data_IF_528528334935
#
_entry.id   IF_528528334935
#
_cell.length_a   1.000
_cell.length_b   1.000
_cell.length_c   1.000
_cell.angle_alpha   90.00
_cell.angle_beta   90.00
_cell.angle_gamma   90.00
#
_symmetry.space_group_name_H-M   'P 1'
#
loop_
_entity.id
_entity.type
_entity.pdbx_description
1 polymer ?
#
# COMPACT_ATOMS: atom_id res chain seq x y z
N UNK A 1 -17.59 -14.75 -1.05
CA UNK A 1 -16.20 -14.37 -0.77
C UNK A 1 -16.11 -12.93 -0.21
N UNK A 2 -15.56 -12.52 0.87
CA UNK A 2 -15.17 -11.44 1.32
C UNK A 2 -13.90 -10.76 1.52
N UNK A 3 -13.25 -10.31 0.74
CA UNK A 3 -11.45 -9.95 1.29
C UNK A 3 -11.64 -8.51 2.02
N UNK A 4 -11.13 -8.06 3.22
CA UNK A 4 -10.36 -6.95 3.67
C UNK A 4 -9.20 -6.47 2.51
N UNK A 5 -9.35 -5.50 1.74
CA UNK A 5 -8.88 -4.90 1.47
C UNK A 5 -7.39 -4.03 1.85
N UNK A 6 -7.81 -3.51 3.34
CA UNK A 6 -7.07 -2.77 3.78
C UNK A 6 -6.66 -2.80 5.31
N UNK A 7 -5.91 -3.23 6.08
CA UNK A 7 -6.02 -3.83 7.30
C UNK A 7 -4.36 -3.23 7.80
N UNK A 8 -4.20 -2.67 8.69
CA UNK A 8 -2.83 -2.49 9.35
C UNK A 8 -3.10 -3.44 10.31
N UNK A 9 -1.91 -4.75 10.84
CA UNK A 9 -1.66 -5.48 11.38
C UNK A 9 -0.19 -5.03 12.37
N UNK A 10 0.03 -5.49 13.36
CA UNK A 10 1.24 -5.28 14.18
C UNK A 10 1.20 -5.42 15.42
N UNK A 11 2.53 -5.96 16.07
CA UNK A 11 2.28 -6.09 17.61
C UNK A 11 3.52 -5.59 18.45
N UNK A 12 4.26 -4.73 17.83
CA UNK A 12 5.37 -4.03 18.26
C UNK A 12 5.16 -2.55 19.42
N UNK A 13 3.53 -1.69 18.89
CA UNK A 13 2.93 -1.14 19.17
C UNK A 13 1.49 -1.76 19.92
N UNK A 14 1.71 -0.98 21.54
CA UNK A 14 0.66 -1.65 22.00
C UNK A 14 -0.83 -0.81 22.10
N UNK A 15 -0.57 0.52 21.10
CA UNK A 15 -1.68 1.57 21.54
C UNK A 15 -1.96 1.81 19.84
N UNK A 16 -2.88 1.64 19.21
CA UNK A 16 -3.65 1.02 19.41
C UNK A 16 -4.00 -0.34 19.34
N UNK A 17 -4.46 -1.34 20.19
CA UNK A 17 -4.35 -2.64 19.45
C UNK A 17 -4.27 -2.67 18.32
N UNK A 18 -3.68 -3.82 17.63
CA UNK A 18 -3.53 -3.96 15.97
C UNK A 18 -2.99 -5.20 16.11
N UNK A 19 -3.09 -6.36 16.89
CA UNK A 19 -2.66 -7.78 16.57
C UNK A 19 -3.51 -8.34 15.29
N UNK A 20 -3.48 -9.69 14.71
CA UNK A 20 -4.42 -10.19 14.45
C UNK A 20 -5.16 -10.83 14.96
N UNK A 21 -5.22 -10.88 16.28
CA UNK A 21 -6.03 -11.52 17.39
C UNK A 21 -7.41 -10.42 17.75
N UNK A 22 -6.67 -8.94 17.80
CA UNK A 22 -7.39 -8.16 17.97
C UNK A 22 -8.21 -7.64 17.03
N UNK A 23 -8.01 -7.73 15.24
CA UNK A 23 -8.51 -7.89 14.08
C UNK A 23 -9.58 -9.02 14.28
N UNK A 24 -9.38 -10.29 14.21
CA UNK A 24 -9.91 -11.72 13.90
C UNK A 24 -11.34 -11.30 15.13
N UNK A 25 -11.02 -11.07 16.25
CA UNK A 25 -11.93 -10.87 17.42
C UNK A 25 -13.60 -9.49 16.77
N UNK A 26 -12.74 -8.61 16.16
CA UNK A 26 -13.69 -7.94 15.74
C UNK A 26 -14.33 -8.16 14.77
N UNK A 27 -13.74 -8.82 13.54
CA UNK A 27 -14.51 -9.36 11.86
C UNK A 27 -14.87 -10.48 12.19
N UNK A 28 -15.01 -11.15 13.19
CA UNK A 28 -15.59 -12.06 13.66
C UNK A 28 -17.69 -12.43 13.50
N UNK A 29 -17.78 -13.68 12.77
CA UNK A 29 -19.25 -13.29 11.79
C UNK A 29 -19.29 -12.18 10.69
N UNK A 30 -18.68 -11.58 10.63
CA UNK A 30 -18.56 -11.02 9.28
C UNK A 30 -18.46 -11.12 7.74
N UNK A 31 -18.58 -12.36 7.69
CA UNK A 31 -18.14 -12.88 6.41
C UNK A 31 -16.75 -13.04 5.97
N UNK A 32 -16.00 -11.74 6.21
CA UNK A 32 -14.54 -11.62 5.51
C UNK A 32 -13.85 -13.02 5.96
N UNK A 33 -13.19 -13.35 4.95
CA UNK A 33 -12.23 -14.91 5.16
C UNK A 33 -10.78 -14.51 4.65
N UNK A 34 -10.54 -13.67 3.93
CA UNK A 34 -9.12 -12.84 4.14
C UNK A 34 -8.78 -11.38 4.19
N UNK A 35 -7.73 -11.17 4.25
CA UNK A 35 -7.14 -9.83 4.73
C UNK A 35 -6.39 -9.40 3.98
N UNK A 36 -5.72 -8.17 3.06
CA UNK A 36 -4.67 -7.48 2.81
C UNK A 36 -3.83 -7.03 4.29
N UNK A 37 -3.14 -7.38 4.62
CA UNK A 37 -2.02 -7.02 6.06
C UNK A 37 -1.18 -6.13 5.43
N UNK A 38 -0.78 -5.38 5.88
CA UNK A 38 0.61 -4.36 6.21
C UNK A 38 0.59 -3.70 7.77
N UNK A 39 2.12 -3.76 8.16
CA UNK A 39 2.23 -3.23 9.37
C UNK A 39 1.52 -1.85 9.59
N UNK A 40 1.19 -1.11 11.30
CA UNK A 40 0.48 0.13 11.45
C UNK A 40 2.12 1.02 10.83
N UNK A 41 1.78 2.29 10.68
CA UNK A 41 3.00 2.94 9.65
C UNK A 41 3.78 3.36 11.01
N UNK A 42 3.48 3.47 12.40
CA UNK A 42 4.31 3.48 13.75
C UNK A 42 5.43 2.50 13.96
N UNK A 43 5.10 1.70 13.29
CA UNK A 43 6.55 0.62 13.36
C UNK A 43 7.17 0.44 11.86
N UNK A 44 7.20 1.20 11.04
CA UNK A 44 7.78 1.48 9.96
C UNK A 44 8.88 3.09 9.89
N UNK A 45 8.00 4.44 10.58
CA UNK A 45 8.94 5.41 10.35
C UNK A 45 8.28 5.72 11.73
N UNK A 46 9.01 7.15 12.36
CA UNK A 46 8.38 8.07 12.88
C UNK A 46 7.78 9.15 12.26
N UNK A 47 6.57 8.90 12.09
CA UNK A 47 5.30 9.59 11.17
C UNK A 47 5.29 11.71 11.91
N UNK A 48 5.96 11.33 13.35
CA UNK A 48 5.83 12.23 14.18
C UNK A 48 7.00 13.40 13.90
N UNK A 49 8.30 13.27 13.49
CA UNK A 49 9.20 13.85 13.29
C UNK A 49 9.43 13.89 11.41
N UNK A 50 9.40 15.19 10.91
CA UNK A 50 9.85 15.49 9.84
C UNK A 50 10.81 14.88 9.13
N UNK A 51 11.71 15.30 10.03
CA UNK A 51 13.21 14.98 9.59
C UNK A 51 13.79 13.47 9.65
N UNK A 52 12.79 12.66 10.05
CA UNK A 52 13.23 11.77 10.48
C UNK A 52 14.12 10.79 9.55
N UNK A 53 14.95 10.25 10.03
CA UNK A 53 15.97 9.67 9.53
C UNK A 53 16.46 8.28 9.82
N UNK A 54 16.19 7.08 9.20
CA UNK A 54 16.87 5.77 9.85
C UNK A 54 17.82 5.73 10.67
N UNK A 55 17.36 5.11 11.55
CA UNK A 55 18.70 4.08 12.42
C UNK A 55 18.81 2.61 12.58
N UNK A 56 19.45 2.18 12.57
CA UNK A 56 19.67 0.50 12.52
C UNK A 56 18.38 0.35 13.53
N UNK A 57 18.20 0.97 14.75
CA UNK A 57 17.06 0.53 15.48
C UNK A 57 15.51 0.62 14.38
N UNK A 58 15.54 1.73 13.92
CA UNK A 58 14.17 1.68 12.78
C UNK A 58 14.37 0.93 11.88
N UNK A 59 15.62 0.36 11.35
CA UNK A 59 15.24 -0.49 10.34
C UNK A 59 15.13 -1.91 10.82
N UNK A 60 15.60 -2.11 11.84
CA UNK A 60 15.03 -3.43 12.28
C UNK A 60 13.49 -3.74 12.86
N UNK A 61 13.43 -2.51 13.04
CA UNK A 61 11.88 -2.40 14.05
C UNK A 61 10.95 -3.01 12.21
N UNK A 62 11.30 -2.02 11.48
CA UNK A 62 10.20 -2.03 10.02
C UNK A 62 10.62 -3.73 9.38
N UNK A 63 11.70 -4.12 9.66
CA UNK A 63 11.99 -5.75 9.12
C UNK A 63 10.87 -6.53 9.93
N UNK A 64 11.08 -6.29 10.98
CA UNK A 64 10.40 -7.08 12.19
C UNK A 64 8.79 -6.76 12.25
N UNK A 65 8.13 -5.65 11.75
CA UNK A 65 6.62 -5.60 11.30
C UNK A 65 6.33 -6.02 9.75
N UNK A 66 7.69 -6.36 9.12
CA UNK A 66 7.13 -6.81 7.86
C UNK A 66 7.24 -8.33 7.84
N UNK A 67 8.21 -9.07 8.46
CA UNK A 67 8.85 -10.54 8.88
C UNK A 67 7.16 -10.65 9.85
N UNK A 68 6.59 -9.82 10.70
CA UNK A 68 5.50 -10.67 11.52
C UNK A 68 4.33 -11.50 10.69
N UNK A 69 4.11 -10.57 9.60
CA UNK A 69 2.91 -10.77 8.68
C UNK A 69 2.79 -12.16 7.87
N UNK A 70 3.84 -12.26 7.63
CA UNK A 70 4.40 -14.03 7.04
C UNK A 70 4.65 -15.04 8.16
N UNK A 71 3.94 -15.29 9.15
CA UNK A 71 4.48 -16.10 10.22
C UNK A 71 2.90 -16.02 10.97
N UNK A 72 2.42 -15.23 10.50
CA UNK A 72 0.57 -15.22 11.06
C UNK A 72 0.46 -16.81 10.42
N UNK A 73 0.11 -17.94 11.13
CA UNK A 73 -0.69 -18.95 11.07
C UNK A 73 -1.90 -19.14 11.14
N UNK A 74 -3.14 -19.49 10.51
CA UNK A 74 -4.59 -19.37 10.68
C UNK A 74 -5.03 -20.47 9.81
N UNK A 75 -6.23 -21.41 10.41
CA UNK A 75 -6.73 -22.35 9.84
C UNK A 75 -7.76 -21.67 9.02
N UNK A 76 -8.50 -20.79 9.43
CA UNK A 76 -10.27 -20.53 9.07
C UNK A 76 -10.15 -18.50 8.07
N UNK A 77 -8.97 -18.60 8.08
CA UNK A 77 -8.28 -17.32 7.69
C UNK A 77 -6.73 -16.77 6.72
N UNK A 78 -7.24 -16.45 5.75
CA UNK A 78 -6.30 -15.89 5.06
C UNK A 78 -5.74 -14.47 5.08
N UNK A 79 -4.21 -14.87 5.71
CA UNK A 79 -3.75 -13.65 5.52
C UNK A 79 -2.95 -13.20 4.22
N UNK A 80 -3.16 -11.87 3.10
CA UNK A 80 -2.34 -11.31 2.53
C UNK A 80 -1.29 -10.56 2.63
N UNK A 81 -0.11 -10.90 3.04
CA UNK A 81 1.26 -10.00 3.67
C UNK A 81 1.33 -9.06 2.29
N UNK A 82 1.36 -7.94 2.83
CA UNK A 82 2.18 -6.84 2.26
C UNK A 82 3.04 -5.75 2.85
N UNK A 83 4.14 -5.62 2.11
CA UNK A 83 5.25 -5.28 2.63
C UNK A 83 5.06 -4.27 2.28
N UNK A 84 5.14 -3.16 3.74
CA UNK A 84 5.38 -1.85 4.09
C UNK A 84 6.49 -1.49 3.81
N UNK A 85 6.94 -0.54 2.20
CA UNK A 85 8.78 0.10 2.15
C UNK A 85 8.45 1.30 2.74
N UNK A 86 9.71 1.84 2.78
CA UNK A 86 9.84 2.85 3.07
C UNK A 86 11.02 3.59 2.08
N UNK A 87 12.12 4.99 2.69
CA UNK A 87 13.50 5.38 2.08
C UNK A 87 14.78 4.24 2.59
N UNK A 88 14.54 3.45 3.16
CA UNK A 88 15.63 2.43 3.25
C UNK A 88 15.19 1.20 1.81
N UNK A 89 14.12 1.59 1.41
CA UNK A 89 13.34 0.52 -0.48
C UNK A 89 14.03 -1.13 -0.14
N UNK A 90 14.14 -1.66 1.25
CA UNK A 90 14.76 -3.02 1.60
C UNK A 90 14.01 -4.05 0.42
N UNK A 91 14.41 -4.06 -0.68
CA UNK A 91 13.70 -5.11 -1.33
C UNK A 91 14.28 -6.24 -1.45
N UNK A 92 15.52 -6.00 -0.90
CA UNK A 92 16.05 -7.39 -0.43
C UNK A 92 14.99 -8.22 0.54
N UNK A 93 14.60 -7.50 1.14
CA UNK A 93 13.66 -8.71 2.26
C UNK A 93 12.45 -8.71 2.15
N UNK A 94 12.15 -8.21 0.25
CA UNK A 94 11.05 -9.42 -0.39
C UNK A 94 10.84 -10.72 -0.16
N UNK A 95 10.27 -11.30 -0.13
CA UNK A 95 10.31 -12.96 -0.26
C UNK A 95 8.97 -12.91 -1.06
N UNK A 96 9.09 -14.25 -1.64
CA UNK A 96 7.50 -14.71 -2.34
C UNK A 96 6.23 -14.83 -2.09
N UNK A 97 6.25 -14.58 -0.71
CA UNK A 97 5.27 -14.77 0.73
C UNK A 97 4.45 -13.35 0.53
N UNK A 98 5.19 -12.11 0.22
CA UNK A 98 4.31 -11.13 -0.19
C UNK A 98 3.95 -10.62 -1.38
N UNK A 99 2.51 -10.57 -1.33
CA UNK A 99 1.64 -10.34 -2.42
C UNK A 99 1.40 -8.66 -2.98
N UNK A 100 2.03 -7.62 -2.74
CA UNK A 100 1.95 -6.24 -2.79
C UNK A 100 2.53 -5.54 -1.81
N UNK A 101 2.71 -4.00 -1.86
CA UNK A 101 3.46 -3.31 -1.12
C UNK A 101 2.39 -1.99 -0.62
N UNK A 102 2.58 -1.68 0.55
CA UNK A 102 1.92 -0.88 1.17
C UNK A 102 3.04 0.74 1.05
N UNK A 103 2.65 1.52 0.43
CA UNK A 103 3.14 2.71 0.46
C UNK A 103 2.52 3.85 0.87
N UNK A 104 2.81 4.63 1.73
CA UNK A 104 1.74 5.73 2.89
C UNK A 104 2.63 6.86 3.11
N UNK A 105 2.17 7.80 3.08
CA UNK A 105 2.63 9.37 3.45
C UNK A 105 1.56 10.32 3.38
N UNK A 106 1.27 10.86 4.69
CA UNK A 106 0.94 12.00 5.01
C UNK A 106 1.23 13.80 4.61
N UNK A 107 0.84 14.47 4.59
CA UNK A 107 0.91 15.85 4.27
C UNK A 107 2.23 16.23 5.67
N UNK A 108 2.01 15.95 6.21
CA UNK A 108 2.62 16.30 7.62
C UNK A 108 4.10 15.79 8.48
N UNK A 109 3.88 14.52 7.79
CA UNK A 109 4.40 13.29 7.44
C UNK A 109 6.09 13.68 7.05
N UNK A 110 7.23 12.52 7.27
CA UNK A 110 8.82 12.66 6.50
C UNK A 110 8.44 12.10 4.83
N UNK A 111 8.52 12.79 4.26
CA UNK A 111 8.95 12.34 2.97
C UNK A 111 9.41 11.32 1.96
N UNK A 112 9.02 10.77 0.92
CA UNK A 112 9.85 9.87 0.63
C UNK A 112 10.98 10.23 -0.87
N UNK A 113 12.23 9.84 -0.67
CA UNK A 113 12.92 9.58 -1.50
C UNK A 113 12.66 9.46 -2.92
N UNK A 114 12.09 10.13 -3.70
CA UNK A 114 11.52 9.27 -5.12
C UNK A 114 12.78 8.97 -5.87
N UNK A 115 14.13 10.24 -6.07
CA UNK A 115 14.74 10.65 -6.53
C UNK A 115 15.79 9.59 -6.27
N UNK A 116 15.87 8.86 -5.40
CA UNK A 116 16.37 8.18 -4.80
C UNK A 116 16.89 7.02 -5.79
N UNK A 117 18.69 6.59 -6.15
CA UNK A 117 18.47 5.35 -6.69
C UNK A 117 17.68 3.98 -6.83
N UNK A 118 17.41 3.82 -5.40
CA UNK A 118 16.78 2.99 -4.48
C UNK A 118 15.50 2.92 -4.73
N UNK A 119 15.07 3.99 -4.69
CA UNK A 119 13.71 4.24 -5.22
C UNK A 119 13.45 3.62 -6.36
N UNK A 120 14.28 4.05 -7.62
CA UNK A 120 13.70 3.24 -9.30
C UNK A 120 14.22 1.42 -9.19
N UNK A 121 15.00 1.13 -8.20
CA UNK A 121 15.42 -0.44 -7.97
C UNK A 121 14.31 -1.22 -7.48
N UNK A 122 13.56 -0.23 -6.59
CA UNK A 122 12.10 -0.95 -5.60
C UNK A 122 10.89 -1.08 -6.69
N UNK A 123 10.66 -0.11 -7.68
CA UNK A 123 9.99 0.11 -8.41
C UNK A 123 10.59 -0.83 -10.03
N UNK A 124 11.31 -0.98 -10.26
CA UNK A 124 11.99 -2.20 -10.79
C UNK A 124 11.64 -3.17 -10.39
N UNK A 125 11.94 -3.99 -9.16
CA UNK A 125 11.70 -5.10 -8.56
C UNK A 125 9.69 -5.06 -8.00
N UNK A 126 9.12 -4.33 -7.56
CA UNK A 126 7.99 -4.45 -7.83
C UNK A 126 7.23 -4.58 -9.39
N UNK A 127 7.34 -4.20 -10.56
CA UNK A 127 7.59 -4.73 -11.88
C UNK A 127 7.57 -6.17 -12.36
N UNK A 128 8.69 -5.77 -11.72
CA UNK A 128 9.34 -7.53 -11.93
C UNK A 128 8.53 -8.55 -11.62
N UNK A 129 8.10 -8.42 -10.33
CA UNK A 129 6.98 -9.38 -9.52
C UNK A 129 5.85 -9.12 -9.97
N UNK A 130 5.43 -8.43 -10.65
CA UNK A 130 3.90 -7.77 -10.83
C UNK A 130 3.10 -7.62 -9.59
N UNK A 131 3.43 -7.19 -8.79
CA UNK A 131 3.45 -6.62 -7.00
C UNK A 131 2.77 -5.25 -7.30
N UNK A 132 0.55 -5.54 -7.06
CA UNK A 132 0.02 -4.26 -6.60
C UNK A 132 0.68 -3.52 -5.51
N UNK A 133 0.39 -2.29 -5.62
CA UNK A 133 0.85 -0.73 -4.81
C UNK A 133 -0.69 -0.43 -4.06
N UNK A 134 -0.73 -0.53 -2.82
CA UNK A 134 -1.54 0.52 -2.06
C UNK A 134 -0.79 1.80 -1.90
N UNK A 135 -1.18 2.43 -2.72
CA UNK A 135 -0.63 3.83 -2.62
C UNK A 135 -1.84 4.85 -1.81
N UNK A 136 -1.15 5.24 -0.92
CA UNK A 136 -1.78 6.87 -0.02
C UNK A 136 -0.97 7.68 0.45
N UNK A 137 -1.36 8.92 -0.40
CA UNK A 137 -0.57 10.22 -0.77
C UNK A 137 -1.50 10.74 -1.63
N UNK A 138 -0.83 12.46 -0.89
CA UNK A 138 -1.34 13.67 -1.89
C UNK A 138 -1.49 13.60 -3.04
N UNK A 139 -2.43 14.33 -3.82
CA UNK A 139 -2.56 14.06 -5.47
C UNK A 139 -1.26 14.04 -6.18
N UNK A 140 -0.41 15.11 -6.39
CA UNK A 140 0.61 15.31 -7.02
C UNK A 140 1.53 14.51 -6.97
N UNK A 141 1.61 13.84 -6.37
CA UNK A 141 2.79 12.69 -5.59
C UNK A 141 1.59 11.19 -6.30
N UNK A 142 0.72 11.07 -6.19
CA UNK A 142 0.25 10.09 -6.76
C UNK A 142 0.30 10.22 -8.21
N UNK A 143 0.15 11.19 -8.54
CA UNK A 143 0.10 11.27 -10.22
C UNK A 143 1.49 11.16 -10.75
N UNK A 144 2.56 11.88 -10.22
CA UNK A 144 4.18 11.52 -10.38
C UNK A 144 4.25 10.16 -10.19
N UNK A 145 3.73 9.34 -9.35
CA UNK A 145 4.22 7.73 -9.21
C UNK A 145 2.99 7.03 -10.44
N UNK A 146 2.24 7.56 -10.79
CA UNK A 146 1.48 6.57 -11.84
C UNK A 146 2.05 7.32 -13.49
N UNK A 147 2.45 8.16 -13.61
CA UNK A 147 2.78 8.62 -14.34
C UNK A 147 4.51 8.74 -14.84
N UNK A 148 5.53 8.66 -13.84
CA UNK A 148 6.90 9.02 -14.28
C UNK A 148 7.48 8.07 -13.20
N UNK A 149 7.08 7.70 -11.98
CA UNK A 149 8.03 6.79 -11.03
C UNK A 149 7.64 4.93 -11.48
N UNK A 150 6.54 4.81 -11.58
CA UNK A 150 5.78 3.16 -11.50
C UNK A 150 4.88 2.84 -12.92
N UNK A 151 4.88 3.15 -13.75
CA UNK A 151 3.85 3.68 -15.06
C UNK A 151 3.49 2.23 -14.96
N UNK A 152 3.55 1.27 -14.91
CA UNK A 152 3.26 -0.34 -15.45
C UNK A 152 3.16 -0.63 -13.87
N UNK A 153 2.67 -0.14 -12.64
CA UNK A 153 2.27 -1.10 -11.56
C UNK A 153 0.83 -0.53 -11.26
N UNK A 154 0.28 -1.84 -11.07
CA UNK A 154 -1.02 -2.00 -10.82
C UNK A 154 -1.09 -0.86 -9.23
N UNK A 155 -2.21 0.18 -9.32
CA UNK A 155 -2.13 0.73 -8.29
C UNK A 155 -3.21 0.91 -7.60
N UNK A 156 -3.48 0.72 -6.33
CA UNK A 156 -4.84 0.55 -5.52
C UNK A 156 -5.03 1.71 -4.44
N UNK A 157 -5.64 2.35 -5.18
CA UNK A 157 -6.37 3.99 -4.14
C UNK A 157 -7.03 3.43 -2.89
N UNK A 158 -6.61 3.82 -1.60
CA UNK A 158 -7.52 3.51 -0.72
C UNK A 158 -8.52 4.65 0.00
N UNK A 159 -9.56 4.50 0.80
CA UNK A 159 -9.94 5.85 1.42
C UNK A 159 -11.24 6.29 0.17
N UNK A 160 -11.51 5.35 -1.07
CA UNK A 160 -12.08 5.92 -2.30
C UNK A 160 -11.68 7.41 -2.49
N UNK A 161 -10.22 7.51 -2.24
CA UNK A 161 -9.00 8.44 -2.89
C UNK A 161 -9.19 9.75 -2.04
N UNK A 162 -9.48 9.72 -0.64
CA UNK A 162 -9.70 10.98 0.07
C UNK A 162 -7.80 11.60 -0.06
N UNK A 163 -6.77 11.18 0.18
CA UNK A 163 -6.08 12.39 -0.05
C UNK A 163 -5.49 12.51 -1.49
N UNK A 164 -6.10 11.66 -2.62
CA UNK A 164 -6.06 12.26 -3.50
C UNK A 164 -7.34 13.21 -3.99
N UNK A 165 -7.61 13.99 -3.36
CA UNK A 165 -8.45 14.97 -3.42
C UNK A 165 -10.22 14.17 -3.45
N UNK A 166 -10.17 12.97 -2.91
CA UNK A 166 -11.48 12.40 -3.23
C UNK A 166 -12.06 12.06 -3.90
N UNK A 167 -13.68 11.99 -4.05
CA UNK A 167 -14.43 12.12 -5.34
C UNK A 167 -14.28 13.32 -6.18
N UNK A 168 -13.84 14.02 -5.48
CA UNK A 168 -13.41 15.60 -6.88
C UNK A 168 -12.77 15.65 -7.98
N UNK A 169 -11.64 14.84 -6.87
CA UNK A 169 -10.28 14.41 -7.85
C UNK A 169 -10.47 13.39 -8.56
N UNK A 170 -11.20 12.31 -8.26
CA UNK A 170 -11.27 10.83 -8.60
C UNK A 170 -11.26 11.02 -10.70
N UNK A 171 -12.11 11.93 -11.52
CA UNK A 171 -11.58 12.47 -12.98
C UNK A 171 -10.85 12.72 -13.14
N UNK A 172 -9.86 13.40 -11.94
CA UNK A 172 -7.86 13.41 -13.19
C UNK A 172 -7.64 12.45 -12.74
N UNK A 173 -8.03 11.07 -12.12
CA UNK A 173 -6.86 10.05 -12.03
C UNK A 173 -8.03 9.08 -12.97
N UNK A 174 -9.09 8.88 -13.60
CA UNK A 174 -9.93 8.20 -14.17
C UNK A 174 -9.14 8.93 -15.48
N UNK A 175 -9.22 10.17 -15.92
CA UNK A 175 -8.59 10.60 -17.17
C UNK A 175 -7.16 10.40 -17.52
N UNK A 176 -6.79 10.31 -16.69
CA UNK A 176 -5.38 9.86 -16.68
C UNK A 176 -5.03 8.11 -16.94
N UNK A 177 -5.77 7.67 -16.19
CA UNK A 177 -6.01 6.06 -16.08
C UNK A 177 -6.15 6.06 -17.98
N UNK A 178 -7.59 6.59 -18.49
CA UNK A 178 -8.21 6.23 -19.62
C UNK A 178 -6.93 6.86 -20.79
N UNK A 179 -6.34 7.77 -20.79
CA UNK A 179 -4.90 8.54 -21.60
C UNK A 179 -4.04 7.49 -21.25
N UNK A 180 -3.71 6.95 -20.74
CA UNK A 180 -2.70 5.65 -20.15
C UNK A 180 -3.26 4.21 -21.13
N UNK A 181 -4.62 4.27 -20.72
CA UNK A 181 -5.15 2.73 -21.89
C UNK A 181 -5.26 3.23 -23.20
N UNK A 182 -5.60 4.71 -23.73
CA UNK A 182 -5.15 4.67 -25.35
C UNK A 182 -4.01 4.47 -25.66
N UNK A 183 -3.16 4.26 -25.00
CA UNK A 183 -1.68 3.41 -25.21
C UNK A 183 -1.68 1.50 -24.72
N UNK A 184 -2.63 1.03 -24.98
CA UNK A 184 -3.10 -0.29 -24.20
C UNK A 184 -4.61 -0.59 -23.82
N UNK A 185 -5.04 -1.03 -25.30
CA UNK A 185 -6.16 -1.92 -25.15
C UNK A 185 -7.75 -1.46 -24.06
N UNK A 186 -8.71 -1.57 -24.70
CA UNK A 186 -10.21 -1.41 -24.21
C UNK A 186 -10.43 -2.50 -23.20
N UNK A 187 -10.21 -1.76 -22.15
CA UNK A 187 -11.34 -2.50 -21.05
C UNK A 187 -12.58 -1.07 -20.54
N UNK A 188 -12.48 -0.30 -20.09
CA UNK A 188 -13.26 0.58 -19.12
C UNK A 188 -14.58 1.62 -19.99
N UNK A 189 -14.56 1.76 -20.92
CA UNK A 189 -15.38 2.00 -22.01
C UNK A 189 -16.91 1.49 -21.87
N UNK A 190 -17.26 0.13 -21.47
CA UNK A 190 -18.33 -0.29 -21.09
C UNK A 190 -19.09 0.15 -19.80
N UNK A 191 -18.15 0.56 -18.65
CA UNK A 191 -18.70 1.16 -17.58
C UNK A 191 -19.50 2.04 -17.55
N UNK A 192 -19.01 3.26 -17.63
CA UNK A 192 -19.65 4.09 -17.99
C UNK A 192 -21.11 4.39 -19.06
N UNK A 193 -21.09 4.19 -20.19
CA UNK A 193 -21.99 3.66 -20.60
C UNK A 193 -23.30 3.09 -19.83
N UNK A 194 -23.55 2.64 -18.84
CA UNK A 194 -24.19 1.89 -18.37
C UNK A 194 -24.59 2.75 -16.73
N UNK A 195 -24.19 3.95 -16.70
CA UNK A 195 -24.70 4.78 -15.74
C UNK A 195 -25.12 6.40 -16.03
N UNK A 196 -25.62 6.45 -17.21
CA UNK A 196 -26.52 7.14 -18.47
C UNK A 196 -27.68 6.95 -18.87
N UNK A 197 -28.10 5.72 -17.83
CA UNK A 197 -29.81 5.51 -18.33
C UNK A 197 -30.72 6.18 -17.56
#
# INVERSE_FOLDING_TARGET
>A
MIIDAHVHCGIQDQFPPQSYDDYFSIISGSGIKEAVMFPPVMEIYDRYDPNFTDSTQWKNRRKAANEYLLHIRTTDFRVIPYFFIWNDFAVDQLTSQHKGIKWHRHSDEPMYYYDSPRCRKAVDEIISRNMPVVLEEELDNTIRFIEQIAKDVTVIIPHMGMLNGGYGAIFILISLLEKGMQSGCEFLMNYLSSITM
#
